data_IF_926765611504
#
_entry.id   IF_926765611504
#
_cell.length_a   1.000
_cell.length_b   1.000
_cell.length_c   1.000
_cell.angle_alpha   90.00
_cell.angle_beta   90.00
_cell.angle_gamma   90.00
#
_symmetry.space_group_name_H-M   'P 1'
#
loop_
_entity.id
_entity.type
_entity.pdbx_description
1 polymer ?
#
# COMPACT_ATOMS: atom_id res chain seq x y z
N UNK A 1 12.03 -14.28 21.71
CA UNK A 1 11.58 -12.94 22.05
C UNK A 1 11.96 -12.45 20.23
N UNK A 2 12.11 -12.88 19.40
CA UNK A 2 12.52 -12.03 17.71
C UNK A 2 11.22 -12.20 17.02
N UNK A 3 10.29 -13.05 16.99
CA UNK A 3 8.92 -13.45 16.15
C UNK A 3 7.96 -12.19 17.23
N UNK A 4 8.24 -12.28 18.80
CA UNK A 4 6.99 -11.09 18.89
C UNK A 4 7.05 -9.66 18.67
N UNK A 5 8.68 -9.44 18.90
CA UNK A 5 8.63 -8.27 18.03
C UNK A 5 8.17 -7.68 16.40
N UNK A 6 8.46 -8.66 15.36
CA UNK A 6 7.71 -8.37 14.51
C UNK A 6 5.95 -8.25 14.37
N UNK A 7 5.41 -8.92 15.54
CA UNK A 7 3.76 -9.07 15.18
C UNK A 7 3.99 -7.78 16.10
N UNK A 8 4.41 -6.98 16.99
CA UNK A 8 4.28 -5.82 17.18
C UNK A 8 4.44 -4.81 16.51
N UNK A 9 5.84 -4.74 15.64
CA UNK A 9 6.12 -3.94 14.78
C UNK A 9 5.32 -3.70 13.45
N UNK A 10 3.96 -4.67 13.29
CA UNK A 10 2.97 -4.97 12.48
C UNK A 10 1.61 -3.99 12.98
N UNK A 11 1.49 -4.06 14.08
CA UNK A 11 0.66 -3.40 15.35
C UNK A 11 -0.24 -4.49 15.31
N UNK A 12 0.10 -5.60 15.80
CA UNK A 12 -0.55 -7.00 16.15
C UNK A 12 -0.57 -7.50 17.41
N UNK A 13 -0.94 -7.18 18.42
CA UNK A 13 -0.85 -6.99 19.98
C UNK A 13 -1.57 -8.04 20.43
N UNK A 14 -2.53 -8.90 19.90
CA UNK A 14 -2.83 -9.94 20.17
C UNK A 14 -3.32 -10.90 19.09
N UNK A 15 -2.55 -12.24 19.44
CA UNK A 15 -2.70 -13.39 18.26
C UNK A 15 -3.98 -14.51 18.94
N UNK A 16 -5.03 -14.51 18.05
CA UNK A 16 -6.45 -15.19 18.41
C UNK A 16 -6.14 -16.50 17.40
N UNK A 17 -6.20 -17.41 18.03
CA UNK A 17 -6.57 -19.15 17.18
C UNK A 17 -7.46 -19.30 17.28
N UNK A 18 -8.48 -19.12 16.02
CA UNK A 18 -9.89 -19.62 16.06
C UNK A 18 -9.87 -21.41 16.08
N UNK A 19 -10.90 -22.25 16.99
CA UNK A 19 -10.93 -23.36 16.94
C UNK A 19 -12.64 -23.51 16.83
N UNK A 20 -12.54 -23.70 15.45
CA UNK A 20 -14.19 -24.36 14.73
C UNK A 20 -14.20 -23.28 13.64
N UNK A 21 -15.15 -23.54 13.15
CA UNK A 21 -15.70 -22.88 11.49
C UNK A 21 -16.59 -21.80 12.31
N UNK A 22 -16.01 -20.23 11.45
CA UNK A 22 -16.35 -19.16 11.60
C UNK A 22 -17.74 -18.77 11.04
N UNK A 23 -18.67 -18.34 12.81
CA UNK A 23 -19.53 -17.79 11.81
C UNK A 23 -19.81 -16.45 11.83
N UNK A 24 -20.36 -16.26 10.70
CA UNK A 24 -19.84 -14.84 10.23
C UNK A 24 -21.78 -14.12 10.48
N UNK A 25 -21.52 -13.28 11.31
CA UNK A 25 -22.76 -12.30 11.81
C UNK A 25 -23.28 -11.54 10.83
N UNK A 26 -24.29 -11.35 9.66
CA UNK A 26 -24.43 -10.75 8.54
C UNK A 26 -24.73 -9.11 8.84
N UNK A 27 -24.88 -9.05 9.83
CA UNK A 27 -25.93 -8.00 10.35
C UNK A 27 -25.53 -6.44 10.59
N UNK A 28 -24.10 -6.13 10.06
CA UNK A 28 -23.60 -5.50 9.66
C UNK A 28 -23.35 -4.76 8.28
N UNK A 29 -23.87 -5.61 7.21
CA UNK A 29 -23.57 -5.41 5.92
C UNK A 29 -23.33 -4.08 5.33
N UNK A 30 -24.45 -2.95 6.00
CA UNK A 30 -24.44 -1.82 5.45
C UNK A 30 -23.86 -1.01 5.86
N UNK A 31 -22.70 -0.94 6.89
CA UNK A 31 -21.59 -0.02 7.19
C UNK A 31 -20.64 0.18 6.64
N UNK A 32 -20.41 1.79 6.59
CA UNK A 32 -19.43 2.50 5.37
C UNK A 32 -17.94 2.17 6.17
N UNK A 33 -17.45 1.00 7.35
CA UNK A 33 -16.75 0.86 7.84
C UNK A 33 -16.21 -0.24 7.04
N UNK A 34 -17.47 -1.70 5.95
CA UNK A 34 -16.73 -2.41 5.10
C UNK A 34 -16.98 -2.41 3.78
N UNK A 35 -17.29 -0.72 3.30
CA UNK A 35 -16.85 -0.22 1.78
C UNK A 35 -15.80 -0.81 1.06
N UNK A 36 -14.89 -0.80 1.62
CA UNK A 36 -13.37 -1.18 1.17
C UNK A 36 -13.09 -2.67 1.01
N UNK A 37 -13.90 -3.54 2.05
CA UNK A 37 -13.86 -5.39 1.93
C UNK A 37 -14.38 -5.29 0.94
N UNK A 38 -15.85 -4.68 0.32
CA UNK A 38 -17.29 -4.90 -0.39
C UNK A 38 -16.51 -4.89 -1.41
N UNK A 39 -15.82 -3.59 -2.15
CA UNK A 39 -14.81 -3.16 -3.17
C UNK A 39 -14.29 -4.47 -3.60
N UNK A 40 -13.22 -4.73 -2.51
CA UNK A 40 -12.33 -5.75 -2.64
C UNK A 40 -12.95 -7.10 -3.22
N UNK A 41 -13.87 -7.75 -2.65
CA UNK A 41 -14.61 -8.84 -2.75
C UNK A 41 -15.14 -8.60 -4.32
N UNK A 42 -16.00 -7.74 -4.61
CA UNK A 42 -16.39 -6.87 -5.84
C UNK A 42 -15.27 -7.70 -7.62
N UNK A 43 -14.29 -6.58 -6.63
CA UNK A 43 -13.03 -6.43 -8.06
C UNK A 43 -12.57 -8.23 -8.11
N UNK A 44 -12.35 -8.80 -6.72
CA UNK A 44 -12.13 -10.21 -6.53
C UNK A 44 -12.68 -10.95 -7.70
N UNK A 45 -14.21 -11.19 -7.31
CA UNK A 45 -15.36 -11.95 -8.18
C UNK A 45 -15.46 -11.35 -9.50
N UNK A 46 -14.77 -10.11 -9.93
CA UNK A 46 -14.91 -9.73 -11.24
C UNK A 46 -13.68 -10.57 -11.76
N UNK A 47 -12.74 -10.42 -11.12
CA UNK A 47 -11.22 -11.29 -12.03
C UNK A 47 -11.90 -12.70 -12.29
N UNK A 48 -12.29 -13.12 -11.43
CA UNK A 48 -12.46 -14.67 -11.29
C UNK A 48 -13.37 -14.96 -12.50
N UNK A 49 -14.46 -14.08 -13.03
CA UNK A 49 -15.34 -14.05 -13.87
C UNK A 49 -14.88 -14.22 -15.19
N UNK A 50 -13.63 -13.16 -15.45
CA UNK A 50 -12.83 -12.48 -16.19
C UNK A 50 -11.97 -13.32 -16.96
N UNK A 51 -11.36 -13.92 -16.25
CA UNK A 51 -9.77 -15.20 -16.30
C UNK A 51 -9.57 -16.25 -15.53
N UNK A 52 -9.23 -16.88 -16.17
CA UNK A 52 -8.68 -18.57 -15.64
C UNK A 52 -8.49 -18.65 -14.34
N UNK A 53 -8.33 -19.23 -13.74
CA UNK A 53 -8.52 -19.43 -12.33
C UNK A 53 -6.99 -18.81 -11.41
N UNK A 54 -6.02 -19.82 -12.45
CA UNK A 54 -4.71 -19.74 -12.47
C UNK A 54 -4.13 -17.98 -12.80
N UNK A 55 -4.77 -17.33 -13.51
CA UNK A 55 -4.26 -15.77 -14.23
C UNK A 55 -5.45 -15.02 -12.94
N UNK A 56 -6.26 -15.18 -12.76
CA UNK A 56 -6.85 -14.54 -11.43
C UNK A 56 -6.54 -14.93 -10.44
N UNK A 57 -6.08 -15.56 -9.67
CA UNK A 57 -5.34 -15.92 -8.38
C UNK A 57 -4.29 -15.20 -8.68
N UNK A 58 -3.19 -14.79 -9.52
CA UNK A 58 -2.19 -14.01 -9.86
C UNK A 58 -2.83 -12.75 -9.81
N UNK A 59 -3.47 -12.49 -10.54
CA UNK A 59 -4.08 -10.94 -10.52
C UNK A 59 -4.56 -10.23 -8.73
N UNK A 60 -5.04 -11.25 -8.75
CA UNK A 60 -6.07 -10.51 -7.14
C UNK A 60 -4.66 -10.99 -6.19
N UNK A 61 -3.44 -11.51 -6.55
CA UNK A 61 -2.54 -11.50 -5.84
C UNK A 61 -1.31 -10.01 -5.99
N UNK A 62 -1.56 -9.69 -7.08
CA UNK A 62 -0.98 -8.51 -7.77
C UNK A 62 -1.66 -6.95 -7.36
N UNK A 63 -2.64 -6.97 -7.82
CA UNK A 63 -3.64 -6.26 -7.88
C UNK A 63 -4.66 -5.54 -6.06
N UNK A 64 -4.35 -6.50 -5.43
CA UNK A 64 -5.45 -6.76 -3.91
C UNK A 64 -4.62 -7.03 -3.13
N UNK A 65 -3.50 -7.99 -2.81
CA UNK A 65 -2.37 -7.95 -2.37
C UNK A 65 -3.19 -9.69 -1.78
N UNK A 66 -4.33 -10.05 -2.25
CA UNK A 66 -4.72 -10.92 -1.91
C UNK A 66 -4.24 -12.67 -2.48
N UNK A 67 -2.70 -13.09 -1.45
CA UNK A 67 -2.45 -14.61 -2.27
C UNK A 67 -2.74 -15.68 -1.54
N UNK A 68 -3.93 -15.88 -0.67
CA UNK A 68 -4.78 -16.76 -0.61
C UNK A 68 -5.07 -18.06 -1.70
N UNK A 69 -5.31 -17.68 -2.72
CA UNK A 69 -5.62 -18.09 -4.22
C UNK A 69 -4.49 -18.40 -5.28
N UNK A 70 -3.36 -18.12 -4.43
CA UNK A 70 -1.96 -18.67 -5.65
C UNK A 70 -1.59 -19.79 -4.82
N UNK A 71 -1.19 -21.04 -5.97
CA UNK A 71 -0.52 -22.10 -5.66
C UNK A 71 0.66 -22.09 -5.31
N UNK A 72 1.19 -22.91 -4.25
CA UNK A 72 2.50 -23.08 -3.44
C UNK A 72 3.68 -22.93 -4.66
N UNK A 73 3.35 -23.52 -5.72
CA UNK A 73 4.31 -23.90 -6.77
C UNK A 73 4.57 -22.17 -7.10
N UNK A 74 3.59 -21.38 -7.87
CA UNK A 74 3.25 -20.70 -8.46
C UNK A 74 4.33 -19.13 -7.21
N UNK A 75 3.82 -19.39 -5.84
CA UNK A 75 4.40 -18.74 -4.98
C UNK A 75 6.28 -19.10 -5.09
N UNK A 76 6.80 -20.29 -4.60
CA UNK A 76 7.70 -20.28 -4.72
C UNK A 76 8.81 -19.69 -6.03
N UNK A 77 7.93 -20.28 -7.25
CA UNK A 77 8.79 -19.82 -8.61
C UNK A 77 8.70 -18.26 -8.34
N UNK A 78 7.93 -17.15 -7.84
CA UNK A 78 8.13 -16.14 -8.25
C UNK A 78 9.37 -15.84 -6.85
N UNK A 79 9.39 -17.16 -5.82
CA UNK A 79 10.22 -16.43 -4.84
C UNK A 79 11.83 -16.70 -5.25
N UNK A 80 12.14 -17.62 -6.39
CA UNK A 80 13.37 -18.28 -6.81
C UNK A 80 13.94 -17.01 -7.93
N UNK A 81 12.78 -16.64 -8.64
CA UNK A 81 13.24 -15.81 -9.18
C UNK A 81 13.31 -14.17 -8.81
N UNK A 82 13.20 -13.86 -7.24
CA UNK A 82 13.45 -12.54 -7.16
C UNK A 82 12.20 -11.84 -6.94
N UNK A 83 11.18 -12.21 -7.87
CA UNK A 83 9.83 -11.37 -7.80
C UNK A 83 8.48 -11.52 -6.51
N UNK A 84 9.01 -11.99 -5.87
CA UNK A 84 8.02 -12.01 -3.82
C UNK A 84 7.89 -10.89 -3.64
N UNK A 85 8.81 -9.65 -3.87
CA UNK A 85 8.26 -8.22 -3.52
C UNK A 85 7.30 -7.17 -4.73
N UNK A 86 6.82 -8.14 -5.73
CA UNK A 86 5.65 -7.79 -6.50
C UNK A 86 4.81 -8.07 -6.74
N UNK A 87 4.38 -9.07 -5.77
CA UNK A 87 3.17 -9.63 -5.64
C UNK A 87 2.84 -9.06 -3.91
N UNK A 88 3.85 -8.15 -3.24
CA UNK A 88 3.38 -7.48 -2.08
C UNK A 88 2.71 -6.38 -2.59
N UNK A 89 1.51 -5.91 -2.83
CA UNK A 89 1.39 -4.09 -3.07
C UNK A 89 2.03 -3.40 -2.74
N UNK A 90 2.39 -2.75 -3.23
CA UNK A 90 3.76 -1.72 -3.45
C UNK A 90 3.00 -0.32 -3.09
N UNK A 91 4.21 0.61 -3.06
CA UNK A 91 3.96 2.34 -3.76
C UNK A 91 3.69 1.97 -4.90
N UNK A 92 4.63 2.02 -5.78
CA UNK A 92 4.50 1.52 -6.97
C UNK A 92 3.11 1.33 -7.73
N UNK A 93 2.40 0.76 -6.86
CA UNK A 93 1.17 1.01 -7.45
C UNK A 93 0.17 2.36 -7.33
N UNK A 94 0.30 2.97 -6.49
CA UNK A 94 -0.49 3.94 -5.57
C UNK A 94 0.80 5.20 -6.73
N UNK A 95 1.94 5.36 -6.69
CA UNK A 95 2.50 5.45 -7.99
C UNK A 95 2.04 5.83 -8.99
N UNK A 96 1.81 4.66 -9.82
CA UNK A 96 1.10 4.73 -10.87
C UNK A 96 -0.32 4.59 -11.18
N UNK A 97 -0.75 4.62 -9.98
CA UNK A 97 -2.36 5.50 -10.14
C UNK A 97 -2.57 6.84 -9.82
N UNK A 98 -1.69 7.61 -8.98
CA UNK A 98 -1.49 9.04 -9.77
C UNK A 98 -0.93 9.43 -10.45
N UNK A 99 0.24 8.95 -11.05
CA UNK A 99 0.49 8.96 -12.01
C UNK A 99 -0.68 9.29 -13.51
N UNK A 100 -1.69 7.70 -13.62
CA UNK A 100 -2.67 7.96 -14.58
C UNK A 100 -3.30 9.11 -14.62
N UNK A 101 -3.75 8.87 -12.97
CA UNK A 101 -4.92 10.52 -12.68
C UNK A 101 -4.36 11.55 -13.31
N UNK A 102 -2.92 12.14 -12.84
CA UNK A 102 -2.32 12.93 -13.70
C UNK A 102 -2.08 13.38 -15.07
N UNK A 103 -1.72 12.13 -15.87
CA UNK A 103 -1.66 12.16 -17.19
C UNK A 103 -3.28 12.72 -17.52
N UNK A 104 -4.20 11.72 -17.53
CA UNK A 104 -5.72 12.19 -17.91
C UNK A 104 -5.91 13.51 -17.51
N UNK A 105 -5.88 14.08 -16.10
CA UNK A 105 -6.13 15.71 -16.01
C UNK A 105 -5.23 16.62 -16.53
N UNK A 106 -4.20 16.45 -16.82
CA UNK A 106 -3.42 17.30 -16.76
C UNK A 106 -2.81 18.37 -15.78
N UNK A 107 -1.86 19.04 -16.15
CA UNK A 107 -1.41 19.79 -15.26
C UNK A 107 -2.08 21.36 -14.98
N UNK A 108 -3.18 21.66 -15.49
CA UNK A 108 -3.73 23.43 -15.92
C UNK A 108 -4.92 22.76 -14.46
N UNK A 109 -5.11 21.60 -14.00
CA UNK A 109 -6.21 21.48 -12.92
C UNK A 109 -5.39 20.93 -11.34
N UNK A 110 -4.53 21.43 -11.16
CA UNK A 110 -3.66 20.98 -9.85
C UNK A 110 -4.59 21.02 -8.69
N UNK A 111 -5.35 22.01 -8.76
CA UNK A 111 -6.54 21.57 -7.18
C UNK A 111 -7.34 20.59 -7.46
N UNK A 112 -7.96 20.17 -8.57
CA UNK A 112 -8.89 19.11 -8.89
C UNK A 112 -8.06 17.98 -8.85
N UNK A 113 -7.52 17.89 -9.45
CA UNK A 113 -6.10 16.38 -9.14
C UNK A 113 -5.82 16.22 -8.04
N UNK A 114 -5.44 16.87 -7.06
CA UNK A 114 -5.01 16.29 -5.94
C UNK A 114 -6.65 15.92 -5.27
N UNK A 115 -7.37 16.63 -5.32
CA UNK A 115 -9.12 16.73 -4.95
C UNK A 115 -9.44 14.76 -5.23
N UNK A 116 -9.27 14.84 -6.38
CA UNK A 116 -9.50 13.55 -7.20
C UNK A 116 -8.50 12.48 -6.65
N UNK A 117 -7.00 12.35 -6.57
CA UNK A 117 -6.04 11.41 -6.76
C UNK A 117 -5.98 11.22 -5.14
N UNK A 118 -5.99 12.03 -4.38
CA UNK A 118 -5.43 11.45 -2.63
C UNK A 118 -6.43 10.85 -2.04
N UNK A 119 -8.17 11.10 -2.41
CA UNK A 119 -8.66 10.31 -1.90
C UNK A 119 -8.75 8.81 -2.45
N UNK A 120 -8.43 8.66 -3.67
CA UNK A 120 -8.72 7.22 -5.06
C UNK A 120 -7.26 6.52 -3.95
N UNK A 121 -5.89 6.87 -4.34
CA UNK A 121 -4.88 6.44 -3.54
C UNK A 121 -5.41 5.86 -1.96
N UNK A 122 -5.82 6.79 -1.25
CA UNK A 122 -6.12 6.51 0.34
C UNK A 122 -7.59 5.20 0.13
N UNK A 123 -8.60 5.19 -0.90
CA UNK A 123 -9.26 4.57 -0.73
C UNK A 123 -8.79 2.94 -1.22
N UNK A 124 -8.04 2.71 -2.33
CA UNK A 124 -6.98 1.58 -2.84
C UNK A 124 -6.47 1.03 -1.44
N UNK A 125 -5.42 2.28 -0.64
CA UNK A 125 -4.76 1.67 0.69
C UNK A 125 -6.10 0.92 1.46
N UNK A 126 -7.39 1.37 1.25
CA UNK A 126 -8.02 0.58 2.63
C UNK A 126 -8.76 -0.65 1.77
N UNK A 127 -8.56 -0.34 0.26
CA UNK A 127 -8.87 -1.94 -0.03
C UNK A 127 -8.19 -3.15 -0.25
N UNK A 128 -6.76 -2.66 -0.04
CA UNK A 128 -5.30 -3.52 -0.09
C UNK A 128 -4.87 -3.40 1.55
N UNK A 129 -5.75 -3.19 2.54
CA UNK A 129 -5.32 -3.50 4.13
C UNK A 129 -4.85 -3.16 4.81
N UNK A 130 -4.20 -1.77 4.08
CA UNK A 130 -3.01 -0.33 4.68
C UNK A 130 -2.61 -0.95 4.98
N UNK A 131 -1.30 -1.80 4.06
CA UNK A 131 -0.41 -2.07 4.37
C UNK A 131 0.86 -1.37 4.50
N UNK A 132 1.68 -1.17 5.42
CA UNK A 132 2.66 0.24 6.21
C UNK A 132 3.42 0.99 4.56
N UNK A 133 3.85 -0.17 3.60
CA UNK A 133 4.37 -0.16 2.38
C UNK A 133 3.77 1.13 1.62
N UNK A 134 2.05 1.10 1.37
CA UNK A 134 1.51 1.73 1.06
C UNK A 134 0.88 2.82 1.52
N UNK A 135 0.94 2.84 2.70
CA UNK A 135 0.65 4.20 3.46
C UNK A 135 1.62 4.96 3.70
N UNK A 136 2.80 4.64 3.47
CA UNK A 136 3.83 5.13 2.98
C UNK A 136 3.57 6.33 1.86
N UNK A 137 3.87 5.68 1.13
CA UNK A 137 3.43 5.62 -0.45
C UNK A 137 2.28 7.11 -0.54
N UNK A 138 1.13 6.78 -0.28
CA UNK A 138 -0.02 7.26 0.09
C UNK A 138 0.55 9.18 0.35
N UNK A 139 1.00 8.74 1.88
CA UNK A 139 1.63 10.21 2.72
C UNK A 139 2.44 11.03 1.90
N UNK A 140 3.66 10.65 1.17
CA UNK A 140 4.46 10.62 0.66
C UNK A 140 3.74 11.92 -1.14
N UNK A 141 2.82 11.18 -1.52
CA UNK A 141 2.12 11.15 -2.94
C UNK A 141 1.58 12.44 -2.26
N UNK A 142 0.36 12.51 -1.27
CA UNK A 142 -0.12 13.46 -0.75
C UNK A 142 0.70 14.58 -0.95
N UNK A 143 1.72 14.58 -0.10
CA UNK A 143 2.43 15.90 0.72
C UNK A 143 2.89 16.55 -0.38
N UNK A 144 3.47 15.50 -1.29
CA UNK A 144 4.24 16.00 -2.45
C UNK A 144 3.44 16.63 -3.69
N UNK A 145 1.62 16.53 -3.34
CA UNK A 145 0.82 16.64 -4.41
C UNK A 145 0.22 18.09 -3.56
N UNK A 146 0.19 18.50 -2.59
CA UNK A 146 -0.71 19.61 -1.75
C UNK A 146 0.80 20.64 -1.14
N UNK A 147 1.77 20.43 -1.28
CA UNK A 147 3.17 21.33 -1.06
C UNK A 147 3.24 22.50 -1.99
N UNK A 148 2.91 22.25 -3.42
CA UNK A 148 2.80 23.37 -4.07
C UNK A 148 1.37 24.25 -4.33
N UNK A 149 0.50 23.74 -4.16
CA UNK A 149 -0.89 24.28 -3.38
C UNK A 149 -0.71 25.16 -2.26
N UNK A 150 -0.15 25.00 -1.65
CA UNK A 150 0.17 26.53 -0.53
C UNK A 150 1.38 26.89 -0.84
N UNK A 151 1.73 27.04 -1.67
CA UNK A 151 3.13 28.13 -2.31
C UNK A 151 4.38 27.67 -1.73
N UNK A 152 4.48 25.98 -1.28
CA UNK A 152 6.04 25.48 -0.53
C UNK A 152 6.84 25.05 -1.92
N UNK A 153 7.65 24.82 -1.92
CA UNK A 153 8.80 23.79 -2.81
C UNK A 153 8.96 21.99 -2.36
N UNK A 154 8.22 21.19 -3.06
CA UNK A 154 8.42 20.02 -3.00
C UNK A 154 10.02 19.54 -2.56
N UNK A 155 9.54 19.32 -0.98
CA UNK A 155 10.75 18.71 -0.32
C UNK A 155 10.85 17.56 -0.17
N UNK A 156 11.19 16.96 -1.29
CA UNK A 156 11.22 15.41 -0.25
C UNK A 156 11.66 15.00 0.61
N UNK A 157 13.26 15.78 1.51
CA UNK A 157 13.14 15.27 3.27
C UNK A 157 12.44 15.18 3.91
N UNK A 158 11.77 16.54 3.52
CA UNK A 158 10.69 16.74 4.07
C UNK A 158 9.35 16.27 4.58
N UNK A 159 8.91 15.60 3.51
CA UNK A 159 7.89 14.80 3.42
C UNK A 159 8.22 13.61 3.80
N UNK A 160 9.70 12.54 3.25
CA UNK A 160 9.83 11.41 4.29
C UNK A 160 9.85 11.49 5.53
N UNK A 161 10.42 12.47 6.24
CA UNK A 161 10.39 12.74 7.76
C UNK A 161 9.46 12.78 8.16
N UNK A 162 8.38 13.67 7.52
CA UNK A 162 6.56 13.81 7.99
C UNK A 162 6.09 12.36 7.76
N UNK A 163 6.48 11.68 6.51
CA UNK A 163 5.42 10.23 6.46
C UNK A 163 6.14 9.53 7.64
N UNK A 164 7.46 9.25 8.00
CA UNK A 164 8.01 8.30 9.04
C UNK A 164 7.49 8.75 10.66
N UNK A 165 7.27 10.35 10.66
CA UNK A 165 6.57 10.91 12.27
C UNK A 165 5.24 10.33 12.16
N UNK A 166 4.25 10.67 11.42
CA UNK A 166 3.03 9.59 11.38
C UNK A 166 3.13 8.75 11.44
N UNK A 167 4.15 7.84 10.97
CA UNK A 167 3.70 6.18 11.35
C UNK A 167 4.06 5.94 12.47
N UNK A 168 5.22 6.23 12.51
CA UNK A 168 5.52 5.96 14.35
C UNK A 168 4.82 7.19 15.74
N UNK A 169 4.11 7.69 15.45
CA UNK A 169 2.69 8.56 16.26
C UNK A 169 1.81 6.89 16.22
N UNK A 170 1.46 6.23 15.10
CA UNK A 170 0.52 5.42 14.85
C UNK A 170 1.04 3.98 16.03
N UNK A 171 2.43 3.86 15.19
CA UNK A 171 2.55 2.58 16.00
C UNK A 171 4.41 2.41 16.36
N UNK A 172 4.28 3.11 17.25
CA UNK A 172 6.09 3.59 17.72
C UNK A 172 7.17 1.86 17.46
N UNK A 173 6.92 1.26 17.84
CA UNK A 173 7.53 0.23 17.00
C UNK A 173 7.46 -0.76 15.60
N UNK A 174 6.61 -0.20 14.76
CA UNK A 174 6.95 -0.09 13.65
C UNK A 174 8.49 0.48 13.03
N UNK A 175 9.16 1.21 13.83
CA UNK A 175 10.98 1.45 13.59
C UNK A 175 12.27 0.46 13.20
N UNK A 176 10.99 -1.09 14.03
CA UNK A 176 11.47 -2.68 14.10
C UNK A 176 11.33 -3.39 12.83
N UNK A 177 10.75 -2.69 11.98
CA UNK A 177 10.32 -3.37 10.59
C UNK A 177 11.33 -3.42 9.89
N UNK A 178 11.61 -4.63 9.48
CA UNK A 178 12.63 -4.44 8.31
C UNK A 178 12.06 -3.82 7.00
N UNK A 179 10.74 -3.54 6.60
CA UNK A 179 10.16 -3.56 5.68
C UNK A 179 10.32 -2.04 5.69
N UNK A 180 9.85 -1.47 6.42
CA UNK A 180 9.96 0.24 7.01
C UNK A 180 11.27 0.58 6.79
N UNK A 181 12.55 0.23 7.52
CA UNK A 181 14.11 0.15 7.56
C UNK A 181 14.69 0.57 5.92
N UNK A 182 14.44 -0.74 5.29
CA UNK A 182 14.50 -0.56 3.86
C UNK A 182 14.16 0.27 2.93
N UNK A 183 12.86 0.67 3.25
CA UNK A 183 12.02 1.21 2.27
C UNK A 183 12.75 3.13 2.83
N UNK A 184 12.34 3.06 3.88
CA UNK A 184 13.40 4.62 4.08
C UNK A 184 14.58 5.03 4.07
N UNK A 185 15.40 3.81 3.69
CA UNK A 185 16.69 3.52 3.37
C UNK A 185 17.40 4.03 2.02
N UNK A 186 15.96 3.20 0.95
CA UNK A 186 16.03 3.47 -0.47
C UNK A 186 15.90 4.93 -1.04
N UNK A 187 14.53 5.11 -0.12
CA UNK A 187 14.31 6.52 -0.32
C UNK A 187 15.57 7.45 -0.64
N UNK A 188 15.97 7.71 0.96
CA UNK A 188 17.08 8.49 1.38
C UNK A 188 18.31 8.81 0.50
N UNK A 189 18.30 7.42 0.17
CA UNK A 189 19.61 7.01 -0.54
C UNK A 189 19.75 7.86 -2.05
N UNK A 190 18.36 7.55 -2.71
CA UNK A 190 18.00 8.42 -4.01
C UNK A 190 17.89 9.68 -3.51
N UNK A 191 17.39 10.40 -2.44
CA UNK A 191 17.61 11.60 -2.44
C UNK A 191 18.94 12.66 -2.25
N UNK A 192 19.62 11.98 -1.50
CA UNK A 192 21.09 12.04 -1.50
C UNK A 192 21.62 11.75 -2.36
N UNK A 193 21.65 10.70 -3.01
CA UNK A 193 22.92 10.05 -4.09
C UNK A 193 22.25 10.90 -5.46
N UNK A 194 21.44 10.90 -5.74
CA UNK A 194 21.06 11.76 -6.78
C UNK A 194 21.65 12.94 -7.16
N UNK A 195 21.47 14.02 -6.25
CA UNK A 195 22.16 14.86 -6.87
C UNK A 195 23.80 15.15 -6.91
N UNK A 196 24.16 14.10 -6.61
CA UNK A 196 25.51 14.06 -6.23
C UNK A 196 26.12 13.32 -7.51
N UNK A 197 25.50 12.22 -8.30
CA UNK A 197 25.47 11.13 -9.13
C UNK A 197 24.97 12.27 -10.51
N UNK A 198 24.51 13.35 -10.75
CA UNK A 198 24.14 13.83 -11.61
C UNK A 198 25.07 15.49 -12.21
N UNK A 199 25.85 15.30 -11.28
CA UNK A 199 27.08 16.08 -11.41
C UNK A 199 27.79 15.93 -12.26
#
# INVERSE_FOLDING_TARGET
GLHLRNFTAKGVYILLYQRGDPTYDDTNAGALKYLPQRIARTLGETIERSYSEREGAFLRALLLGDKKYLDEEDASNLSEVGLSHVMAVSGLHCCFLASLIGSLMGDKRKKLRCAVTIPLIFLYAFVTGLTPSILRACIMISMGMIAPLLGHDNDPPTSISFALLLILLKNPFAIASISLQLSFSAVSGIIWLTPKLTK
#
